data_IF_066139042027
#
_entry.id   IF_066139042027
#
_cell.length_a   1.000
_cell.length_b   1.000
_cell.length_c   1.000
_cell.angle_alpha   90.00
_cell.angle_beta   90.00
_cell.angle_gamma   90.00
#
_symmetry.space_group_name_H-M   'P 1'
#
loop_
_entity.id
_entity.type
_entity.pdbx_description
1 polymer ?
#
# COMPACT_ATOMS: atom_id res chain seq x y z
N UNK A 1 3.19 -16.71 7.06
CA UNK A 1 3.50 -15.51 7.28
C UNK A 1 3.44 -14.85 6.07
N UNK A 2 2.74 -14.02 5.18
CA UNK A 2 3.17 -13.16 3.89
C UNK A 2 3.40 -11.58 3.90
N UNK A 3 3.73 -11.35 2.53
CA UNK A 3 3.75 -9.64 2.80
C UNK A 3 3.09 -9.40 2.14
N UNK A 4 2.20 -8.22 2.21
CA UNK A 4 0.95 -7.74 1.66
C UNK A 4 1.81 -5.94 1.19
N UNK A 5 1.31 -5.92 0.01
CA UNK A 5 1.94 -5.00 -0.64
C UNK A 5 0.92 -3.86 -1.07
N UNK A 6 0.36 -2.99 -0.70
CA UNK A 6 -0.40 -2.38 -1.87
C UNK A 6 0.12 -1.00 -2.40
N UNK A 7 -0.56 -1.00 -3.65
CA UNK A 7 -0.04 0.62 -3.82
C UNK A 7 -1.07 1.53 -4.37
N UNK A 8 -1.32 2.66 -3.55
CA UNK A 8 -2.64 3.32 -3.37
C UNK A 8 -2.51 5.08 -3.79
N UNK A 9 -3.53 5.64 -4.16
CA UNK A 9 -3.10 7.00 -4.24
C UNK A 9 -2.56 7.96 -3.38
N UNK A 10 -1.65 8.38 -3.24
CA UNK A 10 -1.15 9.27 -1.70
C UNK A 10 -2.60 9.41 -0.80
N UNK A 11 -3.44 10.04 -1.91
CA UNK A 11 -4.81 10.83 -0.89
C UNK A 11 -5.46 9.75 0.07
N UNK A 12 -5.41 8.30 -0.24
CA UNK A 12 -5.65 7.34 0.54
C UNK A 12 -4.81 6.82 1.46
N UNK A 13 -3.57 7.01 1.64
CA UNK A 13 -2.09 6.43 2.35
C UNK A 13 -2.59 6.30 3.61
N UNK A 14 -3.45 7.25 4.80
CA UNK A 14 -3.36 7.70 5.90
C UNK A 14 -4.84 6.73 6.63
N UNK A 15 -5.83 6.37 5.14
CA UNK A 15 -7.02 5.84 5.52
C UNK A 15 -6.91 4.10 5.39
N UNK A 16 -5.64 4.21 4.63
CA UNK A 16 -5.21 3.04 4.70
C UNK A 16 -4.66 2.03 5.48
N UNK A 17 -3.62 3.17 5.78
CA UNK A 17 -2.57 2.46 6.96
C UNK A 17 -3.77 2.37 8.33
N UNK A 18 -3.98 3.33 8.86
CA UNK A 18 -5.05 3.34 9.89
C UNK A 18 -6.21 1.75 9.46
N UNK A 19 -6.57 1.78 8.76
CA UNK A 19 -7.31 0.25 8.35
C UNK A 19 -6.46 -0.98 8.37
N UNK A 20 -4.98 -1.04 8.06
CA UNK A 20 -4.27 -1.98 8.29
C UNK A 20 -4.30 -2.22 9.39
N UNK A 21 -3.46 -1.43 10.30
CA UNK A 21 -3.81 -1.43 11.87
C UNK A 21 -4.77 -2.24 12.62
N UNK A 22 -5.78 -1.56 12.02
CA UNK A 22 -7.50 -1.48 12.90
C UNK A 22 -7.31 -3.06 12.66
N UNK A 23 -6.94 -3.70 11.61
CA UNK A 23 -7.40 -5.36 11.33
C UNK A 23 -6.51 -6.23 11.94
N UNK A 24 -5.44 -5.44 12.82
CA UNK A 24 -4.57 -6.62 13.99
C UNK A 24 -3.26 -6.64 13.12
N UNK A 25 -2.64 -5.61 12.05
CA UNK A 25 -1.52 -5.94 11.60
C UNK A 25 -0.52 -5.10 12.93
N UNK A 26 0.46 -5.56 12.98
CA UNK A 26 1.76 -5.53 14.24
C UNK A 26 2.03 -4.12 13.91
N UNK A 27 2.00 -3.62 12.23
CA UNK A 27 3.12 -2.32 11.86
C UNK A 27 3.37 -2.43 10.25
N UNK A 28 3.34 -0.99 9.84
CA UNK A 28 3.29 -0.55 8.41
C UNK A 28 4.88 -0.36 7.76
N UNK A 29 5.06 -0.74 6.89
CA UNK A 29 6.04 0.64 6.00
C UNK A 29 5.22 1.42 5.00
N UNK A 30 5.99 2.67 5.10
CA UNK A 30 5.43 3.28 3.76
C UNK A 30 6.29 4.19 2.96
N UNK A 31 6.37 4.00 1.83
CA UNK A 31 7.19 4.15 0.62
C UNK A 31 6.12 5.70 -0.19
N UNK A 32 6.82 6.83 -0.16
CA UNK A 32 5.97 7.54 -1.49
C UNK A 32 6.62 7.23 -2.71
N UNK A 33 5.81 6.98 -3.43
CA UNK A 33 5.93 6.16 -4.81
C UNK A 33 5.67 7.31 -6.01
N UNK A 34 6.21 6.65 -7.24
CA UNK A 34 5.25 7.51 -8.23
C UNK A 34 4.65 6.71 -9.21
N UNK A 35 3.62 6.16 -9.79
CA UNK A 35 2.83 5.30 -10.44
C UNK A 35 2.11 5.43 -11.63
N UNK A 36 2.13 5.15 -12.61
CA UNK A 36 1.14 5.21 -14.65
C UNK A 36 0.96 4.27 -14.63
N UNK A 37 -0.28 3.72 -14.72
CA UNK A 37 -1.31 3.10 -15.11
C UNK A 37 -2.53 2.91 -15.15
N UNK A 38 -3.83 2.46 -14.88
CA UNK A 38 -5.02 3.07 -16.30
C UNK A 38 -5.96 4.25 -15.23
N UNK A 39 -5.10 4.90 -14.00
CA UNK A 39 -5.76 6.00 -13.59
C UNK A 39 -5.38 7.01 -13.92
N UNK A 40 -6.23 8.02 -14.36
CA UNK A 40 -6.30 9.42 -14.61
C UNK A 40 -5.13 10.21 -14.18
N UNK A 41 -4.44 11.09 -14.27
CA UNK A 41 -2.94 11.47 -14.46
C UNK A 41 -3.46 13.24 -14.16
N UNK A 42 -3.21 13.39 -12.74
CA UNK A 42 -3.35 14.82 -12.58
C UNK A 42 -2.61 15.96 -13.59
N UNK A 43 -3.54 16.99 -13.46
CA UNK A 43 -3.25 18.48 -14.42
C UNK A 43 -2.58 19.22 -13.47
N UNK A 44 -1.40 19.60 -14.09
CA UNK A 44 -0.28 19.96 -13.12
C UNK A 44 -0.28 21.81 -13.55
N UNK A 45 -0.94 22.66 -13.01
CA UNK A 45 -0.52 24.54 -12.96
C UNK A 45 0.77 24.77 -13.02
N UNK A 46 1.14 25.58 -14.31
CA UNK A 46 2.65 26.25 -13.97
C UNK A 46 2.54 27.51 -13.04
N UNK A 47 3.63 27.71 -12.74
CA UNK A 47 3.95 28.37 -11.44
C UNK A 47 2.82 30.19 -11.38
N UNK A 48 2.55 30.48 -12.82
CA UNK A 48 1.44 31.48 -12.40
C UNK A 48 -0.02 31.65 -12.87
N UNK A 49 -0.26 29.68 -12.76
CA UNK A 49 -1.74 29.07 -13.62
C UNK A 49 -1.56 29.39 -14.98
N UNK A 50 -0.94 29.91 -15.91
CA UNK A 50 -0.76 30.45 -17.40
C UNK A 50 -0.69 29.05 -18.12
N UNK A 51 -0.21 27.92 -17.57
CA UNK A 51 0.02 26.94 -18.15
C UNK A 51 -0.18 25.75 -18.01
N UNK A 52 -0.85 24.52 -18.10
CA UNK A 52 -1.05 23.14 -17.73
C UNK A 52 -0.78 22.09 -18.54
N UNK A 53 -0.53 21.65 -17.81
CA UNK A 53 0.18 19.88 -18.67
C UNK A 53 -0.44 18.91 -17.30
N UNK A 54 -0.62 17.30 -18.19
CA UNK A 54 -0.66 16.36 -17.68
C UNK A 54 0.60 15.65 -17.08
N UNK A 55 0.46 15.56 -16.07
CA UNK A 55 1.77 14.76 -15.29
C UNK A 55 2.34 13.73 -15.77
N UNK A 56 3.48 13.23 -15.86
CA UNK A 56 3.88 11.90 -16.35
C UNK A 56 3.73 10.46 -14.71
N UNK A 57 3.27 11.06 -14.50
CA UNK A 57 3.29 10.04 -12.86
C UNK A 57 1.53 10.53 -12.05
N UNK A 58 1.34 9.47 -11.31
CA UNK A 58 0.82 10.11 -10.18
C UNK A 58 1.59 9.74 -9.20
N UNK A 59 0.70 10.77 -7.87
CA UNK A 59 1.58 10.30 -6.55
C UNK A 59 0.68 9.45 -5.75
N UNK A 60 1.53 7.95 -5.70
CA UNK A 60 1.20 7.04 -4.56
C UNK A 60 2.27 6.69 -3.82
N UNK A 61 1.58 5.85 -2.96
CA UNK A 61 2.02 5.44 -2.05
C UNK A 61 2.14 4.13 -1.87
N UNK A 62 3.32 3.08 -1.48
CA UNK A 62 3.88 1.72 -1.23
C UNK A 62 3.29 1.63 -0.07
N UNK A 63 2.09 0.77 0.84
CA UNK A 63 1.84 0.39 1.72
C UNK A 63 2.52 -1.69 2.04
N UNK A 64 3.14 -1.48 2.69
CA UNK A 64 3.57 -2.89 3.14
C UNK A 64 3.59 -3.09 4.58
N UNK A 65 3.04 -4.24 4.95
CA UNK A 65 2.86 -5.21 6.08
C UNK A 65 3.12 -6.43 5.93
N UNK A 66 3.70 -7.25 6.94
CA UNK A 66 3.68 -8.55 6.94
C UNK A 66 3.14 -9.03 7.99
N UNK A 67 2.01 -10.26 7.65
CA UNK A 67 1.41 -10.95 9.16
C UNK A 67 0.70 -12.37 8.66
N UNK A 68 0.83 -12.59 9.71
CA UNK A 68 0.31 -14.18 9.89
C UNK A 68 -0.72 -14.75 9.02
N UNK A 69 -0.82 -15.93 8.44
CA UNK A 69 -1.60 -16.23 7.86
C UNK A 69 -3.45 -15.99 8.27
N UNK A 70 -3.55 -16.07 9.69
CA UNK A 70 -4.53 -15.89 9.66
C UNK A 70 -5.34 -14.45 9.40
N UNK A 71 -4.73 -13.16 9.39
CA UNK A 71 -4.81 -11.86 9.31
C UNK A 71 -4.94 -11.43 8.08
N UNK A 72 -4.38 -12.42 6.45
CA UNK A 72 -4.21 -12.20 5.31
C UNK A 72 -5.36 -11.27 5.00
N UNK A 73 -6.30 -12.43 4.74
CA UNK A 73 -7.60 -12.01 4.42
C UNK A 73 -8.28 -10.43 5.30
N UNK A 74 -8.25 -10.33 6.46
CA UNK A 74 -8.99 -9.41 7.03
C UNK A 74 -8.21 -8.30 6.64
N UNK A 75 -6.84 -8.24 6.45
CA UNK A 75 -6.09 -7.18 6.10
C UNK A 75 -6.59 -6.53 4.70
N UNK A 76 -6.63 -7.47 3.66
CA UNK A 76 -6.85 -7.19 2.06
C UNK A 76 -8.15 -6.70 2.37
N UNK A 77 -9.42 -6.96 2.74
CA UNK A 77 -10.47 -6.42 2.71
C UNK A 77 -10.40 -4.80 3.51
N UNK A 78 -9.64 -5.10 4.37
CA UNK A 78 -10.05 -3.82 5.36
C UNK A 78 -9.10 -2.54 3.89
N UNK A 79 -7.84 -2.58 3.64
CA UNK A 79 -7.29 -2.16 2.78
C UNK A 79 -8.38 -1.81 1.33
N UNK A 80 -9.23 -2.74 0.65
CA UNK A 80 -9.97 -3.33 -0.04
C UNK A 80 -11.24 -1.59 0.22
N UNK A 81 -12.26 -1.82 1.38
CA UNK A 81 -13.39 -1.00 2.35
C UNK A 81 -12.38 0.06 1.96
N UNK A 82 -11.43 0.29 2.70
CA UNK A 82 -10.41 1.72 2.77
C UNK A 82 -10.16 2.46 1.50
N UNK A 83 -10.14 1.70 0.45
CA UNK A 83 -9.48 2.47 -0.46
C UNK A 83 -10.75 2.22 -1.91
N UNK A 84 -11.21 1.53 -2.07
CA UNK A 84 -12.21 1.40 -3.29
C UNK A 84 -12.87 2.13 -3.26
N UNK A 85 -12.82 2.28 -4.81
CA UNK A 85 -13.87 3.76 -5.37
C UNK A 85 -14.31 3.03 -6.74
N UNK A 86 -14.45 1.87 -6.96
CA UNK A 86 -14.68 1.14 -8.00
C UNK A 86 -14.12 1.20 -9.54
N UNK A 87 -12.92 2.42 -9.34
CA UNK A 87 -12.25 2.49 -10.36
C UNK A 87 -11.12 1.94 -10.47
N UNK A 88 -10.71 1.78 -12.29
CA UNK A 88 -9.15 1.41 -12.14
C UNK A 88 -8.26 1.79 -12.02
N UNK A 89 -8.01 2.85 -11.02
CA UNK A 89 -7.33 3.79 -10.52
C UNK A 89 -6.95 4.01 -9.06
N UNK A 90 -7.60 2.96 -8.84
CA UNK A 90 -7.63 2.73 -6.94
C UNK A 90 -6.74 1.99 -6.59
N UNK A 91 -5.69 1.36 -7.04
CA UNK A 91 -4.20 0.64 -6.79
C UNK A 91 -4.11 -0.74 -6.83
N UNK A 92 -3.66 -1.91 -6.23
CA UNK A 92 -3.23 -3.11 -6.06
C UNK A 92 -2.71 -3.52 -4.64
N UNK A 93 -3.63 -4.28 -4.70
CA UNK A 93 -2.72 -5.56 -3.73
C UNK A 93 -2.06 -6.57 -4.42
N UNK A 94 -0.76 -6.98 -4.02
CA UNK A 94 0.05 -8.23 -4.26
C UNK A 94 0.60 -9.14 -2.84
N UNK A 95 0.47 -10.07 -2.97
CA UNK A 95 0.78 -10.77 -2.04
C UNK A 95 1.58 -11.83 -2.60
N UNK A 96 2.57 -12.01 -1.22
CA UNK A 96 3.95 -12.75 -1.75
C UNK A 96 4.19 -13.64 0.06
N UNK A 97 4.80 -15.16 -0.32
CA UNK A 97 5.02 -15.32 1.07
C UNK A 97 6.54 -14.94 1.54
N UNK A 98 6.63 -15.25 2.88
CA UNK A 98 8.12 -14.68 3.74
C UNK A 98 8.43 -15.67 4.23
N UNK A 99 9.25 -16.85 3.91
CA UNK A 99 10.09 -17.78 4.35
C UNK A 99 10.57 -17.70 5.72
N UNK A 100 11.15 -17.11 6.28
CA UNK A 100 12.10 -16.46 7.35
C UNK A 100 12.29 -14.90 7.86
N UNK A 101 11.81 -14.41 9.19
CA UNK A 101 12.24 -13.25 9.29
C UNK A 101 13.00 -13.78 10.69
N UNK A 102 13.94 -12.39 10.60
CA UNK A 102 14.90 -12.33 12.18
C UNK A 102 14.13 -10.90 13.06
N UNK A 103 14.42 -10.76 13.75
CA UNK A 103 13.93 -9.53 14.41
C UNK A 103 15.91 -9.14 15.25
N UNK A 104 15.72 -8.00 14.57
CA UNK A 104 17.06 -7.21 14.75
C UNK A 104 17.50 -7.30 16.29
N UNK A 105 16.26 -6.59 17.14
CA UNK A 105 16.70 -6.54 18.88
C UNK A 105 16.73 -7.83 19.43
N UNK A 106 16.15 -8.64 19.32
CA UNK A 106 16.16 -10.18 19.88
C UNK A 106 16.81 -10.66 20.04
N UNK A 107 17.07 -10.72 18.20
CA UNK A 107 17.82 -11.94 17.30
C UNK A 107 17.16 -13.42 17.21
N UNK A 108 15.49 -13.23 17.51
CA UNK A 108 14.48 -14.30 17.12
C UNK A 108 14.14 -14.68 15.38
N UNK A 109 14.38 -16.16 15.22
CA UNK A 109 14.32 -16.10 13.96
C UNK A 109 12.34 -16.98 13.81
N UNK A 110 11.74 -16.28 12.94
CA UNK A 110 10.42 -16.70 12.52
C UNK A 110 10.21 -17.45 11.53
N UNK A 111 10.68 -18.81 11.37
CA UNK A 111 10.14 -19.45 9.87
C UNK A 111 8.66 -19.97 9.38
N UNK A 112 8.23 -19.66 8.00
CA UNK A 112 7.00 -20.04 8.12
C UNK A 112 7.12 -21.62 8.16
N UNK A 113 6.20 -21.82 8.98
CA UNK A 113 5.49 -23.44 8.83
C UNK A 113 4.67 -23.89 8.44
N UNK A 114 4.95 -24.21 6.95
CA UNK A 114 3.74 -24.87 5.55
C UNK A 114 2.26 -24.95 6.38
#
# INVERSE_FOLDING_TARGET
MKRIEAFVPTTMRNKVVNAILSAGSGGVTVAETRGRGAGKRPLVGGARGTSRYVAEYNRTDTIVTIVDDSKIYPVIEAIINAASTGSKGDGKIFVSPIEESFDIGTKEMKQLTA
#
